data_IF_685584599349
#
_entry.id   IF_685584599349
#
_cell.length_a   1.000
_cell.length_b   1.000
_cell.length_c   1.000
_cell.angle_alpha   90.00
_cell.angle_beta   90.00
_cell.angle_gamma   90.00
#
_symmetry.space_group_name_H-M   'P 1'
#
loop_
_entity.id
_entity.type
_entity.pdbx_description
1 polymer ?
#
# COMPACT_ATOMS: atom_id res chain seq x y z
N UNK A 1 -61.54 17.12 6.57
CA UNK A 1 -60.51 17.16 7.29
C UNK A 1 -59.80 16.94 7.19
N UNK A 2 -58.44 17.79 6.94
CA UNK A 2 -56.90 17.59 6.34
C UNK A 2 -55.89 17.50 7.30
N UNK A 3 -55.14 16.26 6.90
CA UNK A 3 -53.83 15.69 7.42
C UNK A 3 -52.99 16.35 6.60
N UNK A 4 -51.97 17.01 6.76
CA UNK A 4 -51.23 17.40 6.11
C UNK A 4 -49.65 16.09 6.06
N UNK A 5 -49.42 14.99 5.49
CA UNK A 5 -48.06 14.10 6.05
C UNK A 5 -46.72 14.82 5.33
N UNK A 6 -45.75 15.32 6.27
CA UNK A 6 -44.79 16.11 5.77
C UNK A 6 -44.00 15.12 5.21
N UNK A 7 -43.24 14.92 3.91
CA UNK A 7 -41.90 14.15 3.58
C UNK A 7 -40.80 14.84 4.23
N UNK A 8 -40.12 14.13 5.47
CA UNK A 8 -39.16 14.65 5.43
C UNK A 8 -37.92 13.50 4.41
N UNK A 9 -37.39 14.50 3.22
CA UNK A 9 -35.82 13.93 2.81
C UNK A 9 -35.05 14.39 3.65
N UNK A 10 -34.37 13.38 3.88
CA UNK A 10 -32.85 13.37 4.11
C UNK A 10 -31.38 13.86 3.07
N UNK A 11 -31.24 14.44 2.72
CA UNK A 11 -29.66 15.17 2.33
C UNK A 11 -29.23 13.80 2.64
N UNK A 12 -28.88 12.81 1.05
CA UNK A 12 -28.30 11.70 1.10
C UNK A 12 -26.96 12.70 0.85
N UNK A 13 -26.00 12.36 1.49
CA UNK A 13 -24.46 12.85 1.32
C UNK A 13 -24.20 11.89 0.39
N UNK A 14 -23.91 12.63 -0.79
CA UNK A 14 -23.08 11.83 -2.27
C UNK A 14 -21.75 12.12 -1.79
N UNK A 15 -21.37 11.07 -1.24
CA UNK A 15 -19.78 10.64 -0.83
C UNK A 15 -19.28 9.60 -2.35
N UNK A 16 -18.64 10.14 -3.04
CA UNK A 16 -18.20 9.51 -4.43
C UNK A 16 -17.43 8.23 -3.57
N UNK A 17 -17.27 6.88 -4.81
CA UNK A 17 -16.27 6.26 -3.99
C UNK A 17 -14.55 6.63 -3.91
N UNK A 18 -14.40 7.81 -4.62
CA UNK A 18 -12.96 8.33 -4.67
C UNK A 18 -12.53 8.95 -3.84
N UNK A 19 -13.82 9.53 -2.80
CA UNK A 19 -13.61 10.43 -1.81
C UNK A 19 -13.06 9.89 -0.61
N UNK A 20 -13.61 8.50 -0.43
CA UNK A 20 -13.04 6.73 0.64
C UNK A 20 -11.43 6.85 0.38
N UNK A 21 -10.93 7.01 -0.78
CA UNK A 21 -9.72 6.36 -0.69
C UNK A 21 -8.59 7.39 -0.44
N UNK A 22 -8.62 8.56 0.02
CA UNK A 22 -7.72 9.81 0.22
C UNK A 22 -8.49 10.41 1.64
N UNK A 23 -9.09 9.89 2.20
CA UNK A 23 -9.07 10.58 3.59
C UNK A 23 -7.62 9.80 4.24
N UNK A 24 -6.77 10.87 4.18
CA UNK A 24 -5.35 10.64 4.95
C UNK A 24 -6.23 10.87 6.38
N UNK A 25 -5.81 9.74 7.33
CA UNK A 25 -6.14 10.06 8.47
C UNK A 25 -4.80 11.62 9.33
N UNK A 26 -6.17 12.39 9.79
CA UNK A 26 -5.35 13.62 10.31
C UNK A 26 -4.11 12.85 11.83
N UNK A 27 -3.08 13.40 11.62
CA UNK A 27 -1.71 13.15 12.71
C UNK A 27 -2.27 13.04 14.09
N UNK A 28 -3.20 12.23 14.62
CA UNK A 28 -3.92 12.58 16.22
C UNK A 28 -4.21 10.73 16.12
N UNK A 29 -4.27 10.08 15.49
CA UNK A 29 -4.69 8.43 15.86
C UNK A 29 -3.97 7.52 15.38
N UNK A 30 -3.45 7.05 16.30
CA UNK A 30 -3.22 5.67 16.12
C UNK A 30 -1.23 5.70 16.79
N UNK A 31 -1.37 4.81 18.15
CA UNK A 31 -0.07 3.90 18.65
C UNK A 31 -0.28 2.38 17.76
N UNK A 32 -1.43 2.28 16.88
CA UNK A 32 -1.61 0.87 16.54
C UNK A 32 -1.34 0.61 14.60
N UNK A 33 -0.65 1.85 13.90
CA UNK A 33 -0.75 1.92 12.99
C UNK A 33 0.62 1.38 12.27
N UNK A 34 0.44 0.04 11.63
CA UNK A 34 1.65 -0.43 11.23
C UNK A 34 2.80 0.35 9.71
N UNK A 35 3.61 0.79 10.26
CA UNK A 35 3.96 1.23 9.13
C UNK A 35 5.30 0.41 8.08
N UNK A 36 5.68 0.75 7.21
CA UNK A 36 6.58 -0.11 6.48
C UNK A 36 8.05 -0.28 7.64
N UNK A 37 8.32 0.49 8.17
CA UNK A 37 9.69 0.07 8.79
C UNK A 37 9.03 -0.78 10.08
N UNK A 38 7.76 -0.88 10.41
CA UNK A 38 7.08 -2.02 11.24
C UNK A 38 6.99 -3.18 10.57
N UNK A 39 6.57 -3.18 9.53
CA UNK A 39 6.14 -4.78 9.02
C UNK A 39 7.85 -5.20 8.61
N UNK A 40 8.46 -4.51 8.49
CA UNK A 40 10.00 -5.26 7.51
C UNK A 40 10.98 -5.60 8.81
N UNK A 41 10.67 -4.31 10.13
CA UNK A 41 10.75 -5.15 11.67
C UNK A 41 10.25 -6.55 11.75
N UNK A 42 8.88 -6.89 11.62
CA UNK A 42 8.13 -7.59 12.22
C UNK A 42 8.26 -9.03 11.26
N UNK A 43 8.84 -8.52 9.81
CA UNK A 43 9.40 -10.27 8.96
C UNK A 43 10.50 -10.37 9.49
N UNK A 44 11.46 -9.45 9.24
CA UNK A 44 13.07 -9.55 9.77
C UNK A 44 13.02 -10.20 11.17
N UNK A 45 12.05 -10.19 12.02
CA UNK A 45 11.82 -11.20 13.55
C UNK A 45 10.99 -12.15 13.46
N UNK A 46 10.18 -12.53 12.07
CA UNK A 46 9.56 -13.82 12.13
C UNK A 46 10.13 -14.74 11.37
N UNK A 47 10.79 -14.71 10.14
CA UNK A 47 11.43 -14.94 9.36
C UNK A 47 13.11 -14.84 8.96
N UNK A 48 13.42 -14.23 9.52
CA UNK A 48 15.31 -13.47 9.03
C UNK A 48 15.72 -15.19 8.75
N UNK A 49 15.64 -15.96 9.57
CA UNK A 49 17.00 -17.19 9.79
C UNK A 49 16.44 -17.97 8.25
N UNK A 50 15.11 -18.11 7.97
CA UNK A 50 14.35 -19.21 6.91
C UNK A 50 15.03 -17.88 5.43
N UNK A 51 14.98 -17.19 5.76
CA UNK A 51 14.85 -15.91 4.50
C UNK A 51 16.48 -16.14 4.06
N UNK A 52 17.34 -15.83 4.61
CA UNK A 52 18.79 -15.45 4.77
C UNK A 52 19.02 -17.30 3.98
N UNK A 53 18.82 -18.04 4.90
CA UNK A 53 19.08 -19.41 4.37
C UNK A 53 18.59 -19.76 2.89
N UNK A 54 16.85 -19.29 2.83
CA UNK A 54 16.82 -19.48 1.12
C UNK A 54 17.79 -18.28 0.24
N UNK A 55 17.97 -17.53 0.69
CA UNK A 55 18.94 -16.37 -0.17
C UNK A 55 18.31 -15.23 -1.14
N UNK A 56 19.08 -14.57 -1.60
CA UNK A 56 18.29 -13.26 -2.07
C UNK A 56 17.41 -14.14 -3.70
N UNK A 57 18.01 -14.89 -4.28
CA UNK A 57 17.31 -15.71 -5.64
C UNK A 57 16.19 -16.40 -5.01
N UNK A 58 16.26 -17.15 -4.44
CA UNK A 58 15.01 -18.21 -3.95
C UNK A 58 14.20 -16.81 -3.29
N UNK A 59 14.07 -16.15 -2.83
CA UNK A 59 13.17 -14.77 -2.06
C UNK A 59 13.26 -14.16 -3.57
N UNK A 60 13.43 -13.45 -4.27
CA UNK A 60 12.74 -13.17 -5.53
C UNK A 60 11.74 -14.49 -6.43
N UNK A 61 12.40 -15.49 -6.50
CA UNK A 61 11.17 -15.84 -6.94
C UNK A 61 9.87 -16.12 -6.29
N UNK A 62 9.84 -16.38 -5.08
CA UNK A 62 8.55 -16.47 -4.14
C UNK A 62 7.80 -14.96 -4.78
N UNK A 63 8.37 -13.81 -4.32
CA UNK A 63 7.98 -12.45 -4.72
C UNK A 63 7.46 -12.28 -6.12
N UNK A 64 8.15 -13.03 -6.88
CA UNK A 64 7.69 -13.38 -8.61
C UNK A 64 6.30 -14.17 -8.71
N UNK A 65 5.92 -14.95 -7.62
CA UNK A 65 5.19 -15.48 -7.53
C UNK A 65 3.67 -14.59 -7.17
N UNK A 66 3.84 -14.07 -6.09
CA UNK A 66 3.06 -13.20 -5.31
C UNK A 66 2.49 -11.87 -6.23
N UNK A 67 3.06 -11.49 -7.12
CA UNK A 67 2.90 -10.72 -8.23
C UNK A 67 2.36 -11.65 -9.84
N UNK A 68 2.33 -12.55 -10.10
CA UNK A 68 2.05 -13.49 -10.48
C UNK A 68 0.31 -13.38 -10.22
N UNK A 69 0.05 -14.02 -8.70
CA UNK A 69 -1.15 -13.84 -8.05
C UNK A 69 -1.68 -12.62 -7.34
N UNK A 70 -1.20 -11.47 -7.40
CA UNK A 70 -2.18 -10.04 -7.30
C UNK A 70 -2.25 -9.95 -9.04
N UNK A 71 -1.83 -10.04 -10.11
CA UNK A 71 -2.02 -10.16 -11.25
C UNK A 71 -3.59 -10.52 -12.13
N UNK A 72 -3.18 -11.99 -11.22
CA UNK A 72 -4.66 -12.74 -11.65
C UNK A 72 -6.05 -11.97 -10.29
N UNK A 73 -5.36 -11.68 -9.43
CA UNK A 73 -6.98 -11.37 -8.23
C UNK A 73 -7.18 -9.69 -9.36
N UNK A 74 -5.88 -9.00 -9.56
CA UNK A 74 -6.77 -8.25 -10.35
C UNK A 74 -7.67 -7.97 -11.72
N UNK A 75 -7.59 -9.20 -12.29
CA UNK A 75 -9.02 -9.46 -12.99
C UNK A 75 -10.08 -10.00 -12.38
N UNK A 76 -10.21 -10.37 -11.32
CA UNK A 76 -11.06 -11.15 -10.91
C UNK A 76 -12.29 -9.80 -10.05
N UNK A 77 -13.00 -10.11 -9.49
CA UNK A 77 -13.95 -9.11 -8.37
C UNK A 77 -14.12 -9.37 -7.35
N UNK A 78 -13.38 -10.39 -6.83
CA UNK A 78 -12.65 -10.27 -5.35
C UNK A 78 -11.83 -9.46 -4.77
N UNK A 79 -12.63 -8.75 -3.77
CA UNK A 79 -11.72 -7.19 -3.45
C UNK A 79 -11.22 -7.80 -1.63
N UNK A 80 -11.53 -8.62 -1.57
CA UNK A 80 -10.81 -9.19 -0.31
C UNK A 80 -9.75 -9.88 -0.15
N UNK A 81 -9.64 -10.93 -1.42
CA UNK A 81 -8.24 -11.58 -2.07
C UNK A 81 -7.95 -10.52 -2.59
N UNK A 82 -7.97 -10.05 -3.27
CA UNK A 82 -7.22 -8.54 -3.93
C UNK A 82 -6.00 -7.78 -2.97
N UNK A 83 -7.27 -7.49 -1.46
CA UNK A 83 -6.25 -6.85 -0.52
C UNK A 83 -5.12 -7.52 -0.24
N UNK A 84 -5.66 -9.35 0.16
CA UNK A 84 -4.33 -10.01 0.57
C UNK A 84 -3.34 -10.18 -0.12
N UNK A 85 -3.27 -10.54 -1.45
CA UNK A 85 -2.24 -10.30 -2.63
C UNK A 85 -1.36 -9.14 -2.74
N UNK A 86 -2.08 -8.11 -2.65
CA UNK A 86 -1.23 -6.47 -1.98
C UNK A 86 -0.49 -6.40 -1.21
N UNK A 87 -1.44 -7.36 -0.09
CA UNK A 87 -0.29 -7.21 1.46
C UNK A 87 0.86 -8.56 1.03
N UNK A 88 0.76 -9.21 0.47
CA UNK A 88 2.25 -10.75 0.32
C UNK A 88 3.31 -10.03 -0.42
N UNK A 89 2.31 -9.25 -1.92
CA UNK A 89 3.69 -8.73 -2.53
C UNK A 89 4.24 -7.22 -1.88
N UNK A 90 3.90 -6.65 -1.01
CA UNK A 90 5.11 -6.06 0.42
C UNK A 90 5.49 -6.42 1.27
N UNK A 91 4.94 -7.85 1.53
CA UNK A 91 5.86 -8.71 2.64
C UNK A 91 6.84 -8.93 1.73
N UNK A 92 7.01 -10.02 0.92
CA UNK A 92 8.22 -10.67 0.03
C UNK A 92 8.91 -9.14 -0.32
N UNK A 93 8.20 -8.01 -0.98
CA UNK A 93 9.20 -7.06 -0.95
C UNK A 93 10.14 -6.37 0.17
N UNK A 94 9.84 -6.45 1.42
CA UNK A 94 10.33 -6.50 2.64
C UNK A 94 10.78 -7.64 3.08
N UNK A 95 10.94 -8.90 2.61
CA UNK A 95 11.83 -10.11 3.14
C UNK A 95 12.73 -9.89 1.88
N UNK A 96 12.97 -9.51 0.71
CA UNK A 96 13.95 -9.24 -0.21
C UNK A 96 14.84 -8.40 0.02
N UNK A 97 14.85 -7.01 0.94
CA UNK A 97 14.74 -6.08 1.51
C UNK A 97 15.96 -6.36 2.56
N UNK A 98 15.16 -7.23 3.26
CA UNK A 98 15.87 -7.70 4.81
C UNK A 98 17.04 -8.74 3.90
N UNK A 99 17.17 -9.63 3.71
CA UNK A 99 17.86 -10.71 3.48
C UNK A 99 18.98 -9.70 2.24
N UNK A 100 18.71 -8.36 1.54
CA UNK A 100 19.73 -7.74 0.92
C UNK A 100 20.48 -6.75 1.68
N UNK A 101 20.09 -6.73 2.58
CA UNK A 101 20.36 -5.81 4.39
C UNK A 101 19.94 -4.18 3.50
N UNK A 102 18.73 -4.01 2.99
CA UNK A 102 18.19 -2.59 2.70
C UNK A 102 17.15 -2.08 3.29
N UNK A 103 17.11 -0.72 4.19
CA UNK A 103 16.13 -0.31 5.15
C UNK A 103 15.27 0.27 3.80
N UNK A 104 14.36 -0.05 3.99
CA UNK A 104 13.43 0.08 3.01
C UNK A 104 12.88 1.64 3.47
N UNK A 105 12.21 2.24 4.87
CA UNK A 105 11.73 3.45 4.86
C UNK A 105 12.52 4.18 4.35
N UNK A 106 14.01 4.27 4.70
CA UNK A 106 15.18 4.90 4.39
C UNK A 106 15.57 4.95 2.84
N UNK A 107 14.98 4.01 1.93
CA UNK A 107 15.53 4.12 0.43
C UNK A 107 13.83 4.85 0.14
N UNK A 108 12.66 4.93 0.55
CA UNK A 108 11.79 5.56 0.03
C UNK A 108 11.58 6.82 0.46
N UNK A 109 12.39 7.11 1.83
CA UNK A 109 12.36 8.76 2.05
C UNK A 109 13.31 9.42 1.43
N UNK A 110 14.58 8.54 0.57
CA UNK A 110 15.63 9.26 -0.04
C UNK A 110 15.28 9.71 -1.25
N UNK A 111 14.62 8.20 -1.85
CA UNK A 111 13.81 8.61 -3.20
C UNK A 111 12.94 9.22 -3.57
N UNK A 112 11.21 9.35 -2.87
CA UNK A 112 9.98 10.04 -2.66
C UNK A 112 9.90 10.76 -1.58
N UNK A 113 10.41 11.34 -0.51
CA UNK A 113 10.19 11.86 0.76
C UNK A 113 9.99 13.57 0.57
N UNK A 114 10.55 13.82 -0.71
CA UNK A 114 10.51 15.23 -0.75
C UNK A 114 9.29 15.75 -2.18
N UNK A 115 8.39 14.30 -2.34
CA UNK A 115 7.90 13.93 -3.53
C UNK A 115 7.84 13.44 -4.60
N UNK A 116 8.04 13.98 -5.45
CA UNK A 116 8.39 13.22 -7.31
C UNK A 116 10.00 13.51 -7.60
N UNK A 117 10.13 12.58 -7.76
CA UNK A 117 11.67 12.06 -7.85
C UNK A 117 12.67 13.12 -8.89
N UNK A 118 11.53 13.53 -10.16
CA UNK A 118 12.16 14.64 -11.05
C UNK A 118 11.47 15.84 -10.93
N UNK A 119 11.19 16.20 -10.31
CA UNK A 119 10.26 17.79 -9.73
C UNK A 119 10.50 18.04 -8.59
N UNK A 120 10.61 16.97 -7.32
CA UNK A 120 10.70 17.48 -6.35
C UNK A 120 8.93 18.21 -5.78
N UNK A 121 7.94 17.83 -6.43
CA UNK A 121 6.42 18.14 -6.38
C UNK A 121 5.44 17.09 -5.81
N UNK A 122 4.73 17.36 -4.81
CA UNK A 122 3.95 16.53 -4.36
C UNK A 122 2.75 15.50 -5.63
N UNK A 123 2.40 17.06 -6.60
CA UNK A 123 1.46 16.87 -7.63
C UNK A 123 2.62 16.65 -8.70
N UNK A 124 2.78 15.93 -9.55
CA UNK A 124 4.15 15.82 -10.64
C UNK A 124 3.77 16.75 -11.68
N UNK A 125 4.90 17.36 -11.95
CA UNK A 125 4.59 18.36 -13.20
C UNK A 125 5.48 18.24 -14.58
N UNK A 126 6.83 17.07 -14.07
CA UNK A 126 7.47 16.35 -15.29
C UNK A 126 6.55 15.89 -16.33
N UNK A 127 6.99 15.95 -17.56
CA UNK A 127 6.53 15.56 -19.06
C UNK A 127 6.38 14.06 -18.71
N UNK A 128 5.13 13.92 -19.48
CA UNK A 128 4.48 12.47 -18.94
C UNK A 128 5.91 11.30 -19.72
N UNK A 129 6.76 12.01 -20.95
CA UNK A 129 7.94 10.95 -21.49
C UNK A 129 9.16 10.95 -20.37
N UNK A 130 8.94 11.29 -18.68
CA UNK A 130 10.26 11.51 -17.98
C UNK A 130 9.57 11.11 -16.98
N UNK A 131 8.39 9.58 -16.71
CA UNK A 131 8.13 8.99 -15.65
C UNK A 131 9.52 8.59 -14.70
N UNK A 132 9.63 8.65 -13.66
CA UNK A 132 10.74 8.17 -12.98
C UNK A 132 10.56 6.33 -12.89
#
# INVERSE_FOLDING_TARGET
MMIHGGSFLDPLTSETPESRLYSMPTSSESADELSIADLQRHIHQMYYEKDAARGTDGTFMWLMEEIGELASALRGDDRENLAEEFADVVAWLATIANVAEIDLNAALQAKYGRGCPGCSRLVCECPNSEKP
#
